data_IF_861388063088
#
_entry.id   IF_861388063088
#
_cell.length_a   1.000
_cell.length_b   1.000
_cell.length_c   1.000
_cell.angle_alpha   90.00
_cell.angle_beta   90.00
_cell.angle_gamma   90.00
#
_symmetry.space_group_name_H-M   'P 1'
#
loop_
_entity.id
_entity.type
_entity.pdbx_description
1 polymer ?
#
# COMPACT_ATOMS: atom_id res chain seq x y z
N UNK A 1 -1.68 -14.00 -5.79
CA UNK A 1 -1.11 -13.62 -4.88
C UNK A 1 -0.08 -12.70 -6.04
N UNK A 2 -0.30 -11.94 -6.19
CA UNK A 2 0.59 -10.55 -7.53
C UNK A 2 1.55 -10.05 -6.46
N UNK A 3 2.93 -10.30 -7.29
CA UNK A 3 4.52 -10.06 -6.65
C UNK A 3 4.27 -7.99 -7.21
N UNK A 4 4.78 -7.35 -6.68
CA UNK A 4 4.83 -6.13 -7.06
C UNK A 4 6.27 -5.60 -7.05
N UNK A 5 6.85 -5.11 -7.63
CA UNK A 5 8.20 -4.22 -7.20
C UNK A 5 8.14 -2.92 -6.83
N UNK A 6 9.29 -2.46 -6.24
CA UNK A 6 9.31 -1.70 -5.01
C UNK A 6 10.24 -0.37 -5.54
N UNK A 7 11.27 -0.82 -6.62
CA UNK A 7 11.65 0.31 -7.26
C UNK A 7 10.98 2.12 -7.32
N UNK A 8 9.68 2.49 -7.50
CA UNK A 8 9.02 3.27 -7.63
C UNK A 8 7.96 3.47 -6.58
N UNK A 9 7.29 2.43 -5.95
CA UNK A 9 6.47 3.06 -4.38
C UNK A 9 6.93 3.75 -3.71
N UNK A 10 7.76 4.96 -4.19
CA UNK A 10 8.45 6.11 -3.21
C UNK A 10 7.41 7.00 -3.56
N UNK A 11 6.91 7.58 -3.15
CA UNK A 11 6.17 8.51 -2.78
C UNK A 11 4.77 8.79 -4.33
N UNK A 12 5.16 8.01 -5.22
CA UNK A 12 4.13 8.27 -6.50
C UNK A 12 2.95 7.52 -6.61
N UNK A 13 3.37 6.74 -5.98
CA UNK A 13 2.16 5.68 -6.10
C UNK A 13 0.87 5.49 -4.72
N UNK A 14 1.69 6.27 -4.03
CA UNK A 14 1.00 6.05 -2.54
C UNK A 14 0.91 7.42 -2.19
N UNK A 15 -0.18 7.43 -1.49
CA UNK A 15 -1.28 9.14 -1.77
C UNK A 15 -0.70 10.17 -0.20
N UNK A 16 -0.21 8.68 0.79
CA UNK A 16 0.55 8.74 2.05
C UNK A 16 1.44 7.69 2.56
N UNK A 17 2.03 7.70 3.01
CA UNK A 17 3.09 6.56 3.71
C UNK A 17 2.91 6.65 5.41
N UNK A 18 2.93 5.81 6.39
CA UNK A 18 3.04 5.87 7.44
C UNK A 18 3.86 4.35 8.22
N UNK A 19 5.04 4.76 8.75
CA UNK A 19 5.92 3.53 9.74
C UNK A 19 4.96 2.53 10.60
N UNK A 20 4.28 1.76 10.43
CA UNK A 20 3.65 1.14 11.41
C UNK A 20 3.66 -0.24 11.87
N UNK A 21 3.90 -0.75 12.98
CA UNK A 21 4.58 -1.86 13.33
C UNK A 21 3.69 -2.97 13.04
N UNK A 22 2.49 -2.87 12.71
CA UNK A 22 1.60 -3.85 12.51
C UNK A 22 0.36 -3.70 11.64
N UNK A 23 0.44 -4.46 10.75
CA UNK A 23 -0.40 -4.58 9.25
C UNK A 23 -1.56 -4.29 9.17
N UNK A 24 -2.41 -4.07 10.66
CA UNK A 24 -3.45 -4.24 11.60
C UNK A 24 -4.13 -2.80 11.74
N UNK A 25 -3.13 -1.94 12.29
CA UNK A 25 -3.18 -0.59 11.99
C UNK A 25 -3.06 0.66 10.69
N UNK A 26 -2.63 0.01 9.85
CA UNK A 26 -2.93 0.28 8.44
C UNK A 26 -4.17 -0.25 7.76
N UNK A 27 -4.60 -0.95 7.85
CA UNK A 27 -6.10 -1.48 7.58
C UNK A 27 -6.96 -0.49 8.61
N UNK A 28 -6.63 -0.18 10.04
CA UNK A 28 -7.70 0.35 10.35
C UNK A 28 -7.68 2.28 10.05
N UNK A 29 -6.37 2.46 9.83
CA UNK A 29 -6.31 3.77 9.38
C UNK A 29 -6.98 4.32 7.81
N UNK A 30 -6.63 2.64 7.06
CA UNK A 30 -7.37 2.65 5.64
C UNK A 30 -9.09 2.99 6.03
N UNK A 31 -9.59 1.78 7.01
CA UNK A 31 -10.68 1.84 7.53
C UNK A 31 -11.61 3.19 7.46
N UNK A 32 -10.76 4.46 8.34
CA UNK A 32 -11.03 5.36 9.11
C UNK A 32 -11.45 6.50 7.50
N UNK A 33 -9.80 6.31 6.78
CA UNK A 33 -9.88 6.74 5.30
C UNK A 33 -10.88 6.43 4.19
N UNK A 34 -11.99 7.45 3.92
CA UNK A 34 -12.94 7.11 3.14
C UNK A 34 -12.35 7.05 1.60
N UNK A 35 -11.06 7.88 1.39
CA UNK A 35 -10.00 8.04 0.40
C UNK A 35 -8.96 6.90 0.49
N UNK A 36 -8.92 6.10 1.13
CA UNK A 36 -8.43 5.05 0.95
C UNK A 36 -9.02 3.67 0.73
N UNK A 37 -8.68 3.24 -0.60
CA UNK A 37 -9.24 2.50 -1.44
C UNK A 37 -8.47 0.76 -1.45
N UNK A 38 -7.16 1.24 -0.85
CA UNK A 38 -6.15 0.27 -0.67
C UNK A 38 -4.58 0.82 -0.07
N UNK A 39 -4.22 -0.49 0.33
CA UNK A 39 -3.07 -0.06 1.41
C UNK A 39 -2.20 -1.46 0.77
N UNK A 40 -0.80 -0.78 0.37
CA UNK A 40 0.28 -2.04 0.75
C UNK A 40 1.06 -1.74 1.80
N UNK A 41 1.30 -3.39 2.35
CA UNK A 41 2.22 -3.33 3.82
C UNK A 41 3.19 -3.82 3.45
N UNK A 42 4.80 -3.46 3.41
CA UNK A 42 5.56 -3.62 3.39
C UNK A 42 6.24 -4.28 4.62
N UNK A 43 6.63 -6.14 4.98
CA UNK A 43 6.76 -6.30 6.17
C UNK A 43 8.34 -6.40 6.21
N UNK A 44 9.21 -5.38 5.52
CA UNK A 44 11.21 -5.61 6.03
C UNK A 44 10.68 -4.30 6.54
N UNK A 45 10.33 -3.07 5.89
CA UNK A 45 10.73 -2.00 6.42
C UNK A 45 9.55 -1.64 7.62
N UNK A 46 8.55 -2.25 7.65
CA UNK A 46 7.06 -1.51 8.63
C UNK A 46 6.43 -0.63 8.18
N UNK A 47 6.57 -0.47 6.77
CA UNK A 47 6.08 0.61 6.08
C UNK A 47 4.51 0.47 5.19
N UNK A 48 3.50 1.08 5.70
CA UNK A 48 2.08 1.14 5.19
C UNK A 48 2.27 2.41 4.10
N UNK A 49 1.50 1.85 2.86
CA UNK A 49 1.41 2.80 1.42
C UNK A 49 -0.26 2.79 1.13
N UNK A 50 -0.88 4.42 1.35
CA UNK A 50 -1.93 4.10 1.04
C UNK A 50 -2.39 4.75 -0.35
N UNK A 51 -3.63 3.61 -1.04
CA UNK A 51 -4.01 3.98 -2.18
C UNK A 51 -5.21 4.19 -2.85
N UNK A 52 -5.09 5.79 -2.81
CA UNK A 52 -6.02 6.45 -3.34
C UNK A 52 -6.95 5.87 -4.83
N UNK A 53 -7.99 6.04 -5.40
CA UNK A 53 -8.67 5.92 -6.45
C UNK A 53 -7.78 6.35 -7.77
N UNK A 54 -7.02 7.47 -7.96
CA UNK A 54 -5.81 7.69 -8.76
C UNK A 54 -4.58 6.64 -8.99
N UNK A 55 -4.54 6.12 -8.11
CA UNK A 55 -3.16 5.45 -7.60
C UNK A 55 -3.33 4.02 -7.49
N UNK A 56 -4.30 3.52 -7.36
CA UNK A 56 -4.94 2.14 -7.48
C UNK A 56 -4.66 1.71 -9.30
N UNK A 57 -4.67 2.63 -10.41
CA UNK A 57 -4.53 2.74 -11.69
C UNK A 57 -3.12 2.38 -11.72
N UNK A 58 -2.31 3.08 -11.43
CA UNK A 58 -1.04 3.17 -11.75
C UNK A 58 -0.27 1.64 -10.76
N UNK A 59 -1.02 0.92 -9.93
CA UNK A 59 -0.03 -0.39 -9.18
C UNK A 59 -0.07 -1.56 -10.43
N UNK A 60 0.39 -1.33 -11.58
CA UNK A 60 0.66 -2.05 -12.70
C UNK A 60 1.63 -3.21 -12.57
N UNK A 61 1.88 -4.06 -11.83
CA UNK A 61 2.86 -5.04 -12.39
C UNK A 61 4.09 -4.97 -13.06
N UNK A 62 5.01 -4.36 -11.99
CA UNK A 62 6.70 -4.87 -12.18
C UNK A 62 7.17 -5.72 -11.14
N UNK A 63 7.72 -6.41 -11.72
CA UNK A 63 8.32 -7.82 -10.33
C UNK A 63 9.42 -7.63 -9.39
N UNK A 64 9.05 -7.51 -8.40
CA UNK A 64 10.10 -8.07 -7.26
C UNK A 64 9.94 -7.21 -6.43
N UNK A 65 9.01 -7.26 -5.27
CA UNK A 65 9.10 -7.27 -3.86
C UNK A 65 7.72 -8.16 -3.28
N UNK A 66 8.21 -8.21 -1.86
CA UNK A 66 7.26 -9.65 -0.98
C UNK A 66 6.20 -8.34 -0.44
N UNK A 67 5.47 -7.49 -1.16
CA UNK A 67 4.31 -6.80 -0.59
C UNK A 67 2.76 -7.47 -0.37
N UNK A 68 2.26 -6.84 0.38
CA UNK A 68 1.18 -7.40 0.57
C UNK A 68 0.23 -6.27 0.35
N UNK A 69 -0.59 -6.44 -0.88
CA UNK A 69 -1.95 -5.22 -1.45
C UNK A 69 -3.00 -6.02 -0.82
N UNK A 70 -3.43 -5.09 0.16
CA UNK A 70 -4.82 -5.43 0.88
C UNK A 70 -5.81 -4.41 0.15
N UNK A 71 -7.10 -4.94 -0.50
CA UNK A 71 -8.28 -3.65 -0.56
C UNK A 71 -9.14 -3.77 0.77
N UNK A 72 -9.19 -2.15 1.37
CA UNK A 72 -10.06 -2.02 2.21
C UNK A 72 -11.53 -2.44 1.51
N UNK A 73 -12.59 -3.23 2.19
CA UNK A 73 -14.15 -3.21 1.32
C UNK A 73 -14.72 -2.24 2.08
#
# INVERSE_FOLDING_TARGET
MVWVTFDEVGSNTAAYTYTLKEVSQCQLICKTDVECLAFVWHVTTTMCYFLKEDMLRNVADDQGSSLYLMVCP
#
